data_IF_230961131212
#
_entry.id   IF_230961131212
#
_cell.length_a   1.000
_cell.length_b   1.000
_cell.length_c   1.000
_cell.angle_alpha   90.00
_cell.angle_beta   90.00
_cell.angle_gamma   90.00
#
_symmetry.space_group_name_H-M   'P 1'
#
loop_
_entity.id
_entity.type
_entity.pdbx_description
1 polymer ?
#
# COMPACT_ATOMS: atom_id res chain seq x y z
N UNK A 1 8.67 -8.77 22.62
CA UNK A 1 8.89 -9.67 21.24
C UNK A 1 8.95 -8.81 19.91
N UNK A 2 9.49 -8.55 19.04
CA UNK A 2 9.41 -7.94 17.98
C UNK A 2 8.75 -8.46 17.14
N UNK A 3 8.08 -8.09 15.99
CA UNK A 3 7.37 -8.93 15.07
C UNK A 3 7.71 -7.99 13.95
N UNK A 4 7.64 -8.76 12.55
CA UNK A 4 8.07 -8.72 11.48
C UNK A 4 6.91 -7.18 10.86
N UNK A 5 6.78 -6.40 9.95
CA UNK A 5 6.37 -5.43 10.00
C UNK A 5 6.51 -4.76 8.32
N UNK A 6 5.24 -4.67 8.12
CA UNK A 6 4.69 -3.81 6.81
C UNK A 6 3.83 -2.63 6.84
N UNK A 7 3.88 -1.68 6.02
CA UNK A 7 3.67 -0.48 5.19
C UNK A 7 2.93 -0.06 4.04
N UNK A 8 1.96 0.26 4.16
CA UNK A 8 1.30 0.70 2.12
C UNK A 8 1.33 2.00 2.04
N UNK A 9 2.29 2.50 1.40
CA UNK A 9 1.60 4.05 0.39
C UNK A 9 0.58 3.78 -0.72
N UNK A 10 -0.51 3.96 -0.79
CA UNK A 10 -1.45 3.98 -1.55
C UNK A 10 -1.68 5.43 -2.46
N UNK A 11 -2.68 5.28 -3.17
CA UNK A 11 -3.89 6.89 -3.86
C UNK A 11 -4.73 5.83 -4.35
N UNK A 12 -5.37 7.08 -4.40
CA UNK A 12 -7.22 7.26 -4.89
C UNK A 12 -7.80 8.21 -5.04
N UNK A 13 -8.30 8.24 -6.29
CA UNK A 13 -9.18 10.14 -6.40
C UNK A 13 -10.63 9.44 -5.59
N UNK A 14 -11.08 8.69 -4.86
CA UNK A 14 -11.96 8.70 -4.32
C UNK A 14 -12.15 9.69 -3.29
N UNK A 15 -13.78 10.65 -3.47
CA UNK A 15 -13.78 11.74 -2.93
C UNK A 15 -13.51 12.81 -3.26
N UNK A 16 -12.48 12.67 -4.72
CA UNK A 16 -12.83 13.98 -5.53
C UNK A 16 -13.44 13.60 -6.79
N UNK A 17 -13.87 14.56 -7.02
CA UNK A 17 -14.94 14.87 -8.41
C UNK A 17 -14.43 15.56 -9.34
N UNK A 18 -14.42 14.79 -10.88
CA UNK A 18 -14.50 15.39 -12.04
C UNK A 18 -15.19 16.71 -12.02
N UNK A 19 -14.64 18.27 -12.32
CA UNK A 19 -15.64 18.84 -12.91
C UNK A 19 -15.70 19.02 -14.31
N UNK A 20 -16.65 18.89 -15.57
CA UNK A 20 -16.40 18.72 -16.60
C UNK A 20 -16.60 19.96 -17.47
N UNK A 21 -16.92 21.05 -16.84
CA UNK A 21 -17.22 22.28 -17.08
C UNK A 21 -15.85 22.80 -16.98
N UNK A 22 -15.31 22.95 -15.88
CA UNK A 22 -13.62 23.42 -15.38
C UNK A 22 -12.58 22.64 -16.15
N UNK A 23 -12.71 21.35 -16.60
CA UNK A 23 -11.91 20.06 -16.69
C UNK A 23 -10.89 20.18 -15.52
N UNK A 24 -11.44 20.18 -14.60
CA UNK A 24 -10.70 20.29 -13.19
C UNK A 24 -10.97 18.97 -12.51
N UNK A 25 -10.18 18.62 -10.79
CA UNK A 25 -10.40 17.72 -10.43
C UNK A 25 -10.83 18.85 -8.74
N UNK A 26 -12.43 18.46 -8.50
CA UNK A 26 -12.49 19.38 -7.23
C UNK A 26 -12.45 18.18 -6.47
N UNK A 27 -11.60 18.48 -5.04
CA UNK A 27 -11.43 18.30 -3.56
C UNK A 27 -12.59 18.31 -2.62
N UNK A 28 -12.78 17.43 -2.03
CA UNK A 28 -13.86 17.35 -1.15
C UNK A 28 -13.33 18.26 0.19
N UNK A 29 -14.40 19.13 0.27
CA UNK A 29 -14.77 19.90 1.28
C UNK A 29 -13.80 20.08 2.64
N UNK A 30 -12.78 20.92 2.54
CA UNK A 30 -12.20 20.98 4.24
C UNK A 30 -11.13 19.82 3.95
N UNK A 31 -11.13 18.90 2.55
CA UNK A 31 -10.47 17.60 2.85
C UNK A 31 -9.14 18.26 2.10
N UNK A 32 -7.49 18.32 2.31
CA UNK A 32 -6.47 18.92 1.67
C UNK A 32 -5.78 17.52 1.02
N UNK A 33 -5.80 16.43 1.61
CA UNK A 33 -5.00 15.56 1.31
C UNK A 33 -5.29 14.17 0.76
N UNK A 34 -6.36 13.68 0.58
CA UNK A 34 -7.18 12.46 0.07
C UNK A 34 -8.66 12.53 0.35
N UNK A 35 -9.71 11.96 -0.37
CA UNK A 35 -10.63 11.27 0.09
C UNK A 35 -11.06 10.53 0.85
N UNK A 36 -10.16 9.63 1.75
CA UNK A 36 -10.03 8.09 2.73
C UNK A 36 -10.87 8.61 3.52
N UNK A 37 -10.63 9.70 4.47
CA UNK A 37 -11.44 10.22 5.99
C UNK A 37 -12.37 10.27 5.53
N UNK A 38 -13.35 11.01 4.26
CA UNK A 38 -14.45 11.19 3.64
C UNK A 38 -15.06 10.13 3.59
N UNK A 39 -14.70 9.17 2.52
CA UNK A 39 -15.01 7.88 1.59
C UNK A 39 -15.02 6.56 2.72
N UNK A 40 -13.77 6.40 3.48
CA UNK A 40 -13.67 5.51 4.94
C UNK A 40 -12.68 4.48 3.66
N UNK A 41 -12.20 3.64 4.24
CA UNK A 41 -11.06 2.26 3.69
C UNK A 41 -11.61 1.59 2.41
N UNK A 42 -12.77 1.14 2.72
CA UNK A 42 -13.55 0.17 1.56
C UNK A 42 -13.55 1.17 0.32
N UNK A 43 -14.15 2.27 0.37
CA UNK A 43 -14.80 2.84 -0.84
C UNK A 43 -13.61 3.67 -1.03
N UNK A 44 -12.29 3.96 -0.35
CA UNK A 44 -11.03 4.44 -1.16
C UNK A 44 -10.53 3.22 -1.77
N UNK A 45 -10.15 1.70 -1.19
CA UNK A 45 -9.81 0.62 -1.79
C UNK A 45 -10.53 0.45 -3.17
N UNK A 46 -11.87 0.48 -3.18
CA UNK A 46 -12.96 0.09 -3.93
C UNK A 46 -12.70 0.82 -5.64
N UNK A 47 -12.04 2.04 -5.56
CA UNK A 47 -12.40 3.33 -6.25
C UNK A 47 -11.68 2.36 -7.25
N UNK A 48 -12.24 2.70 -8.84
CA UNK A 48 -11.33 2.50 -9.95
C UNK A 48 -10.03 2.81 -9.93
N UNK A 49 -9.16 4.33 -9.58
CA UNK A 49 -8.29 5.00 -9.91
C UNK A 49 -7.43 4.43 -8.32
N UNK A 50 -7.77 3.59 -7.71
CA UNK A 50 -7.34 2.63 -6.14
C UNK A 50 -5.28 2.47 -6.74
N UNK A 51 -4.60 2.56 -6.39
CA UNK A 51 -3.51 1.74 -6.74
C UNK A 51 -2.52 2.03 -5.41
N UNK A 52 -1.70 0.69 -5.70
CA UNK A 52 -0.20 0.62 -4.10
C UNK A 52 0.41 1.30 -4.95
N UNK A 53 1.43 2.04 -4.59
CA UNK A 53 2.41 3.05 -5.27
C UNK A 53 3.93 2.37 -4.55
N UNK A 54 3.87 2.00 -2.99
CA UNK A 54 4.80 0.84 -2.71
C UNK A 54 4.32 0.22 -1.32
N UNK A 55 5.22 -0.81 -0.40
CA UNK A 55 5.05 -1.84 0.15
C UNK A 55 6.54 -1.57 0.67
N UNK A 56 6.38 -1.37 1.89
CA UNK A 56 8.03 -1.73 2.65
C UNK A 56 7.62 -1.98 4.28
N UNK A 57 8.25 -2.81 4.35
CA UNK A 57 8.59 -4.16 4.86
C UNK A 57 9.78 -4.66 5.39
N UNK A 58 9.87 -5.41 6.92
CA UNK A 58 11.02 -5.92 7.83
C UNK A 58 10.28 -7.29 8.25
N UNK A 59 10.99 -8.63 8.01
CA UNK A 59 10.76 -9.88 8.64
C UNK A 59 11.66 -10.01 9.62
N UNK A 60 12.65 -9.19 9.92
CA UNK A 60 13.00 -9.80 11.21
C UNK A 60 14.61 -10.68 10.68
N UNK A 61 14.91 -11.00 9.33
CA UNK A 61 15.50 -12.03 9.25
C UNK A 61 16.71 -11.69 8.85
N UNK A 62 17.50 -10.72 9.32
CA UNK A 62 18.59 -10.08 9.46
C UNK A 62 19.04 -9.14 8.29
N UNK A 63 18.29 -9.27 7.06
CA UNK A 63 18.53 -8.64 5.83
C UNK A 63 17.92 -7.25 5.64
N UNK A 64 16.74 -6.43 7.11
CA UNK A 64 16.66 -5.63 6.91
C UNK A 64 15.28 -5.21 6.44
N UNK A 65 15.07 -3.59 6.20
CA UNK A 65 13.75 -3.39 5.71
C UNK A 65 14.05 -3.14 4.37
N UNK A 66 12.74 -3.61 3.77
CA UNK A 66 12.98 -3.84 2.09
C UNK A 66 11.81 -3.14 1.33
N UNK A 67 11.66 -2.77 0.19
CA UNK A 67 11.28 -1.73 -0.68
C UNK A 67 10.36 -2.94 -1.93
N UNK A 68 9.21 -2.69 -2.01
CA UNK A 68 8.54 -3.55 -3.13
C UNK A 68 7.72 -2.29 -3.73
N UNK A 69 7.69 -2.23 -4.98
CA UNK A 69 6.20 -1.51 -5.64
C UNK A 69 5.87 -2.46 -7.05
N UNK A 70 4.82 -1.81 -7.27
CA UNK A 70 4.20 -2.43 -8.23
C UNK A 70 4.87 -2.82 -9.74
N UNK A 71 5.60 -2.36 -9.99
CA UNK A 71 6.49 -2.23 -11.20
C UNK A 71 7.99 -2.90 -10.94
N UNK A 72 8.08 -3.61 -9.69
CA UNK A 72 9.20 -4.34 -9.46
C UNK A 72 9.04 -5.35 -10.10
N UNK A 73 10.43 -6.38 -10.62
CA UNK A 73 10.53 -7.27 -11.41
C UNK A 73 10.18 -8.53 -10.75
N UNK A 74 9.88 -8.57 -9.02
CA UNK A 74 9.77 -9.25 -8.26
C UNK A 74 8.75 -9.59 -7.05
N UNK A 75 7.52 -10.19 -6.77
CA UNK A 75 6.97 -9.75 -5.96
C UNK A 75 7.38 -10.00 -4.29
N UNK A 76 7.42 -9.16 -3.40
CA UNK A 76 7.89 -9.22 -1.90
C UNK A 76 8.11 -10.79 -1.04
N UNK A 77 8.57 -11.78 -1.95
CA UNK A 77 8.55 -12.45 -2.13
C UNK A 77 8.99 -13.26 -0.24
N UNK A 78 10.14 -12.72 0.12
CA UNK A 78 10.18 -13.00 1.93
C UNK A 78 8.84 -12.55 3.00
N UNK A 79 8.04 -11.66 2.23
CA UNK A 79 6.74 -11.13 2.94
C UNK A 79 5.51 -12.08 3.19
N UNK A 80 5.23 -12.80 1.50
CA UNK A 80 4.53 -12.91 1.04
C UNK A 80 4.37 -14.63 2.00
N UNK A 81 5.61 -15.30 2.06
CA UNK A 81 6.38 -16.40 2.35
C UNK A 81 5.62 -16.14 3.68
N UNK A 82 6.68 -15.14 4.71
CA UNK A 82 5.89 -15.26 5.87
C UNK A 82 4.11 -15.65 6.12
N UNK A 83 3.64 -14.96 5.60
CA UNK A 83 1.99 -14.45 5.41
C UNK A 83 1.59 -15.98 5.21
N UNK A 84 2.09 -16.12 4.14
CA UNK A 84 1.54 -18.02 3.70
C UNK A 84 1.83 -18.87 4.86
N UNK A 85 2.81 -18.71 5.69
CA UNK A 85 3.16 -19.66 7.37
C UNK A 85 2.35 -19.52 8.24
N UNK A 86 1.24 -18.38 7.87
CA UNK A 86 0.82 -17.80 9.20
C UNK A 86 1.86 -17.34 10.26
N UNK A 87 2.69 -16.38 10.44
CA UNK A 87 3.75 -15.90 10.85
C UNK A 87 2.62 -14.75 11.15
N UNK A 88 2.76 -14.03 12.46
CA UNK A 88 2.79 -12.72 12.99
C UNK A 88 2.98 -11.62 12.46
N UNK A 89 2.56 -10.70 12.16
CA UNK A 89 2.67 -8.96 11.76
C UNK A 89 2.56 -8.17 12.19
N UNK A 90 2.91 -6.77 13.11
CA UNK A 90 2.61 -6.22 13.41
C UNK A 90 2.96 -4.65 12.83
N UNK A 91 1.86 -3.36 13.33
CA UNK A 91 1.85 -2.19 12.49
C UNK A 91 0.92 -1.46 13.27
N UNK A 92 1.52 -0.03 12.94
CA UNK A 92 0.27 1.10 13.16
C UNK A 92 -1.32 1.20 12.98
N UNK A 93 -1.95 0.75 13.26
CA UNK A 93 -3.45 0.45 12.53
C UNK A 93 -3.67 -0.07 11.43
N UNK A 94 -2.79 -1.62 11.81
CA UNK A 94 -2.70 -2.13 10.69
C UNK A 94 -4.07 -3.09 10.25
N UNK A 95 -5.05 -3.44 10.94
CA UNK A 95 -6.14 -3.72 11.06
C UNK A 95 -7.39 -2.39 10.33
N UNK A 96 -6.76 -1.46 10.62
CA UNK A 96 -7.54 -0.78 10.53
C UNK A 96 -7.69 -0.01 8.37
N UNK A 97 -6.24 -0.83 8.15
CA UNK A 97 -5.95 -0.16 7.01
C UNK A 97 -5.40 -0.93 5.76
N UNK A 98 -3.66 -1.24 6.39
CA UNK A 98 -2.79 -2.77 5.84
C UNK A 98 -4.10 -3.70 5.42
N UNK A 99 -4.58 -4.30 6.23
CA UNK A 99 -5.40 -5.35 6.43
C UNK A 99 -6.44 -5.48 5.13
N UNK A 100 -6.91 -4.39 4.63
CA UNK A 100 -7.83 -3.95 3.90
C UNK A 100 -7.39 -3.94 2.47
N UNK A 101 -5.99 -3.08 2.75
CA UNK A 101 -5.58 -2.87 1.21
C UNK A 101 -4.53 -4.95 0.32
N UNK A 102 -4.04 -5.38 1.78
CA UNK A 102 -3.87 -6.47 1.46
C UNK A 102 -4.91 -7.30 0.87
N UNK A 103 -6.28 -7.61 2.22
CA UNK A 103 -6.85 -8.93 1.52
C UNK A 103 -7.98 -8.11 -0.03
N UNK A 104 -8.29 -6.79 -0.02
CA UNK A 104 -9.46 -6.21 -0.61
C UNK A 104 -8.65 -6.20 -2.21
N UNK A 105 -7.94 -5.35 -2.36
CA UNK A 105 -7.11 -5.26 -3.35
C UNK A 105 -5.69 -6.47 -3.95
N UNK A 106 -4.30 -6.26 -2.89
CA UNK A 106 -3.34 -7.18 -3.06
C UNK A 106 -3.53 -9.06 -3.50
N UNK A 107 -4.60 -9.65 -2.47
CA UNK A 107 -5.27 -10.96 -2.70
C UNK A 107 -5.33 -11.00 -4.26
N UNK A 108 -6.47 -10.11 -4.86
CA UNK A 108 -7.17 -10.27 -5.91
C UNK A 108 -6.47 -9.41 -7.08
N UNK A 109 -5.44 -8.51 -7.36
CA UNK A 109 -5.11 -8.18 -8.41
C UNK A 109 -3.17 -9.01 -8.39
N UNK A 110 -2.74 -9.39 -7.09
CA UNK A 110 -1.50 -10.18 -7.17
C UNK A 110 -1.79 -11.36 -7.15
N UNK A 111 -2.32 -11.92 -6.96
CA UNK A 111 -3.08 -13.20 -6.39
C UNK A 111 -1.83 -13.70 -4.84
N UNK A 112 -1.56 -12.53 -4.09
CA UNK A 112 -1.19 -13.01 -2.77
C UNK A 112 -1.74 -13.48 -1.66
N UNK A 113 -1.26 -14.49 -0.88
CA UNK A 113 -1.57 -15.00 0.39
C UNK A 113 -2.55 -14.00 0.81
N UNK A 114 -3.84 -14.88 1.68
CA UNK A 114 -4.86 -14.27 1.83
C UNK A 114 -4.07 -13.54 3.81
N UNK A 115 -4.36 -12.75 4.44
CA UNK A 115 -3.58 -12.20 5.30
C UNK A 115 -5.06 -12.16 6.66
N UNK A 116 -4.67 -12.87 7.76
CA UNK A 116 -5.76 -12.98 8.46
C UNK A 116 -5.76 -12.21 9.76
N UNK A 117 -6.73 -11.71 10.56
CA UNK A 117 -6.88 -10.99 11.34
C UNK A 117 -6.00 -11.54 12.26
N UNK A 118 -5.72 -12.82 13.10
CA UNK A 118 -5.01 -13.25 13.77
C UNK A 118 -3.48 -13.34 13.86
N UNK A 119 -3.30 -13.05 12.43
CA UNK A 119 -2.11 -12.73 12.04
C UNK A 119 -1.19 -11.37 12.50
N UNK A 120 -2.11 -10.34 13.14
CA UNK A 120 -1.87 -8.75 13.16
C UNK A 120 -1.47 -8.50 14.69
N UNK A 121 -0.75 -7.95 14.84
CA UNK A 121 -0.59 -7.00 16.07
C UNK A 121 -1.10 -5.96 15.85
N UNK A 122 -1.83 -4.93 15.90
CA UNK A 122 -2.37 -3.54 16.00
C UNK A 122 -1.75 -2.80 16.98
N UNK A 123 -0.35 -1.80 16.85
CA UNK A 123 0.33 -1.72 18.00
C UNK A 123 -0.54 0.12 18.69
N UNK A 124 -1.48 0.53 17.59
CA UNK A 124 -2.39 1.64 17.79
C UNK A 124 -3.15 1.28 18.98
N UNK A 125 -3.82 -0.36 18.63
CA UNK A 125 -4.89 -0.57 19.44
C UNK A 125 -4.20 -0.92 20.83
N UNK A 126 -2.88 -1.23 21.08
CA UNK A 126 -2.36 -1.45 22.02
C UNK A 126 -1.81 -0.01 22.41
N UNK A 127 -1.09 0.54 22.09
CA UNK A 127 -0.83 2.11 22.54
C UNK A 127 -2.29 2.73 23.30
N UNK A 128 -3.47 2.82 22.56
CA UNK A 128 -4.47 3.36 22.43
C UNK A 128 -5.06 2.73 24.09
N UNK A 129 -4.97 1.24 24.63
CA UNK A 129 -5.26 0.88 25.79
C UNK A 129 -4.17 1.32 26.88
N UNK A 130 -3.04 1.66 26.60
CA UNK A 130 -2.27 2.20 27.62
C UNK A 130 -2.64 4.07 27.41
N UNK A 131 -3.80 4.41 27.12
CA UNK A 131 -3.92 5.70 27.21
C UNK A 131 -3.38 6.35 26.24
N UNK A 132 -2.15 6.29 25.45
CA UNK A 132 -1.29 6.86 24.63
C UNK A 132 -2.00 7.35 23.27
N UNK A 133 -1.32 8.37 22.65
CA UNK A 133 -2.43 8.99 21.47
C UNK A 133 -2.74 8.20 20.41
N UNK A 134 -3.51 8.27 19.46
CA UNK A 134 -3.51 7.31 18.21
C UNK A 134 -2.85 7.66 17.46
N UNK A 135 -2.02 8.53 17.61
CA UNK A 135 -0.65 9.07 16.27
C UNK A 135 0.57 8.56 16.74
N UNK A 136 1.18 8.24 16.24
CA UNK A 136 2.26 7.62 15.91
C UNK A 136 3.49 8.67 16.24
N UNK A 137 2.84 9.76 15.59
CA UNK A 137 4.13 10.68 15.76
C UNK A 137 3.83 11.78 17.21
N UNK A 138 2.18 11.40 17.60
CA UNK A 138 2.43 11.58 19.26
C UNK A 138 2.88 10.90 20.06
N UNK A 139 2.81 9.99 19.84
CA UNK A 139 3.54 8.25 20.55
C UNK A 139 4.91 9.00 20.76
N UNK A 140 5.75 8.99 19.56
CA UNK A 140 7.03 9.26 19.91
C UNK A 140 7.36 10.37 20.39
N UNK A 141 6.42 11.74 20.76
CA UNK A 141 7.19 12.27 21.48
C UNK A 141 6.61 12.46 22.58
N UNK A 142 5.37 11.62 23.12
CA UNK A 142 4.83 11.30 24.61
C UNK A 142 6.29 10.74 24.94
N UNK A 143 6.63 9.50 24.44
CA UNK A 143 7.32 8.58 24.51
C UNK A 143 9.15 8.70 24.98
N UNK A 144 9.38 10.25 23.94
CA UNK A 144 10.62 10.46 24.04
C UNK A 144 11.17 9.74 22.76
N UNK A 145 11.27 9.35 21.87
CA UNK A 145 11.96 8.59 20.99
C UNK A 145 12.57 9.12 20.40
N UNK A 146 14.17 8.49 20.17
CA UNK A 146 15.06 9.25 19.15
C UNK A 146 14.90 9.36 17.92
N UNK A 147 13.60 8.54 17.35
CA UNK A 147 13.62 8.62 16.10
C UNK A 147 12.87 9.77 15.44
N UNK A 148 12.29 10.46 14.93
CA UNK A 148 10.96 11.20 14.56
C UNK A 148 10.52 11.46 12.98
N UNK A 149 8.99 11.00 12.71
CA UNK A 149 9.00 10.95 11.57
C UNK A 149 8.97 12.31 10.77
N UNK A 150 9.34 11.82 9.89
CA UNK A 150 10.05 12.68 8.68
C UNK A 150 8.88 13.69 8.02
N UNK A 151 9.21 14.84 8.00
CA UNK A 151 7.99 15.89 7.69
C UNK A 151 8.10 15.79 6.50
N UNK A 152 9.66 15.70 5.53
CA UNK A 152 9.17 16.05 4.34
C UNK A 152 8.40 14.94 3.04
N UNK A 153 8.23 13.51 4.17
CA UNK A 153 7.04 12.66 3.67
C UNK A 153 5.47 12.99 3.72
N UNK A 154 5.35 14.23 4.34
CA UNK A 154 3.73 14.79 4.21
C UNK A 154 3.98 15.11 2.85
N UNK A 155 4.60 16.06 2.18
CA UNK A 155 4.59 16.54 1.02
C UNK A 155 4.63 15.49 -0.53
N UNK A 156 5.65 14.81 -0.16
CA UNK A 156 5.40 13.57 -1.01
C UNK A 156 4.12 13.08 -0.96
N UNK A 157 3.68 12.49 -0.12
CA UNK A 157 2.48 12.16 -0.10
C UNK A 157 1.52 12.58 -0.95
N UNK A 158 1.49 13.86 -0.47
CA UNK A 158 0.12 14.86 -1.31
C UNK A 158 0.31 14.87 -2.67
N UNK A 159 1.57 15.20 -3.25
CA UNK A 159 2.22 15.13 -4.37
C UNK A 159 1.69 13.97 -5.26
N UNK A 160 2.15 12.75 -4.56
CA UNK A 160 1.77 11.36 -5.30
C UNK A 160 -0.17 10.80 -5.44
N UNK A 161 -0.44 11.32 -4.43
CA UNK A 161 -2.10 10.55 -3.66
C UNK A 161 -3.27 11.70 -4.14
N UNK A 162 -2.96 13.17 -4.56
CA UNK A 162 -3.81 14.44 -4.62
C UNK A 162 -4.03 13.84 -6.06
N UNK A 163 -5.22 13.94 -6.85
CA UNK A 163 -5.29 14.26 -8.33
C UNK A 163 -5.02 15.22 -8.58
N UNK A 164 -3.82 15.47 -9.76
CA UNK A 164 -3.50 16.62 -10.37
C UNK A 164 -4.30 17.33 -11.30
N UNK A 165 -4.43 18.76 -11.55
CA UNK A 165 -5.39 19.29 -12.35
C UNK A 165 -4.31 19.02 -13.85
N UNK A 166 -5.47 18.61 -14.70
CA UNK A 166 -4.67 18.32 -16.54
C UNK A 166 -4.00 19.72 -16.81
N UNK A 167 -3.72 19.68 -17.77
CA UNK A 167 -2.97 20.46 -18.51
C UNK A 167 -3.33 20.18 -20.08
N UNK A 168 -3.26 21.41 -20.88
CA UNK A 168 -3.73 21.14 -22.44
C UNK A 168 -2.34 20.24 -22.62
N UNK A 169 -1.07 20.03 -22.47
CA UNK A 169 0.33 19.32 -22.57
C UNK A 169 0.13 17.84 -21.94
N UNK A 170 -0.86 17.67 -20.58
CA UNK A 170 -0.71 16.25 -19.71
C UNK A 170 -2.27 16.05 -19.25
N UNK A 171 -2.38 15.46 -19.47
CA UNK A 171 -4.08 15.13 -19.28
C UNK A 171 -3.87 13.93 -18.07
N UNK A 172 -2.80 13.27 -17.68
CA UNK A 172 -2.82 12.06 -16.58
C UNK A 172 -3.28 13.10 -15.05
N UNK A 173 -3.76 12.19 -14.57
CA UNK A 173 -4.43 12.15 -13.17
C UNK A 173 -3.27 12.16 -11.91
N UNK A 174 -2.33 11.52 -12.43
CA UNK A 174 -1.20 11.68 -11.24
C UNK A 174 0.04 12.40 -11.65
N UNK A 175 1.26 12.85 -10.61
CA UNK A 175 2.19 12.95 -10.51
C UNK A 175 2.92 11.28 -10.55
N UNK A 176 4.02 10.63 -11.36
CA UNK A 176 4.26 9.60 -11.51
C UNK A 176 5.62 9.88 -10.48
N UNK A 177 5.73 8.74 -9.61
CA UNK A 177 7.02 8.86 -8.78
C UNK A 177 8.39 8.67 -10.13
N UNK A 178 9.35 9.27 -9.44
CA UNK A 178 10.95 8.57 -10.30
C UNK A 178 11.00 7.35 -9.93
N UNK A 179 10.89 6.29 -11.26
CA UNK A 179 11.06 5.27 -11.06
C UNK A 179 12.46 5.02 -11.33
N UNK A 180 13.20 4.29 -10.59
CA UNK A 180 14.84 4.39 -10.93
C UNK A 180 15.71 3.37 -11.74
N UNK A 181 14.62 2.35 -12.02
CA UNK A 181 14.57 0.96 -12.77
C UNK A 181 13.85 1.47 -14.49
N UNK A 182 13.30 2.86 -14.87
CA UNK A 182 12.49 3.11 -15.70
C UNK A 182 14.05 4.36 -16.42
N UNK A 183 14.59 4.16 -17.44
CA UNK A 183 15.40 5.56 -18.28
C UNK A 183 14.38 6.73 -17.95
N UNK A 184 14.99 7.68 -17.28
CA UNK A 184 14.64 9.32 -17.12
C UNK A 184 13.79 9.65 -18.70
N UNK A 185 12.46 10.01 -18.01
CA UNK A 185 11.61 10.45 -19.28
C UNK A 185 12.49 11.60 -20.15
N UNK A 186 12.73 10.75 -21.26
CA UNK A 186 13.68 11.87 -22.43
C UNK A 186 12.05 12.86 -22.35
N UNK A 187 12.67 14.01 -22.55
CA UNK A 187 11.66 15.14 -22.89
C UNK A 187 11.13 15.55 -23.61
N UNK A 188 11.10 14.39 -24.92
CA UNK A 188 9.91 14.60 -25.79
C UNK A 188 9.14 13.33 -25.72
N UNK A 189 7.46 13.79 -25.45
CA UNK A 189 6.39 13.28 -26.02
C UNK A 189 6.25 11.89 -25.26
N UNK A 190 5.69 11.95 -23.95
CA UNK A 190 4.86 10.21 -23.57
C UNK A 190 3.85 10.68 -24.11
N UNK A 191 3.50 10.35 -25.42
CA UNK A 191 1.90 11.04 -26.17
C UNK A 191 1.51 9.51 -25.84
N UNK A 192 1.43 8.87 -24.88
CA UNK A 192 0.37 7.88 -24.13
C UNK A 192 1.20 7.46 -22.87
N UNK A 193 0.58 8.40 -22.05
CA UNK A 193 0.18 7.56 -20.68
C UNK A 193 -0.88 6.79 -20.79
N UNK A 194 -0.68 5.82 -21.42
CA UNK A 194 -1.01 4.54 -21.05
C UNK A 194 -1.06 4.69 -19.39
N UNK A 195 -3.08 4.99 -19.27
CA UNK A 195 -3.11 4.50 -18.27
C UNK A 195 -3.15 3.10 -17.42
N UNK A 196 -2.26 2.75 -17.37
CA UNK A 196 -1.42 1.47 -16.98
C UNK A 196 -3.25 0.97 -16.47
N UNK A 197 -4.35 0.28 -17.15
CA UNK A 197 -5.18 -0.61 -16.90
C UNK A 197 -4.60 -1.09 -16.20
N UNK A 198 -4.09 -1.74 -14.72
CA UNK A 198 -4.21 -3.16 -14.20
C UNK A 198 -4.69 -3.17 -14.74
N UNK A 199 -4.95 -4.69 -15.52
CA UNK A 199 -6.10 -5.42 -16.18
C UNK A 199 -6.87 -5.82 -14.90
N UNK A 200 -8.12 -5.23 -14.87
CA UNK A 200 -9.38 -5.73 -14.17
C UNK A 200 -9.30 -6.95 -14.98
N UNK A 201 -8.43 -7.88 -14.29
CA UNK A 201 -8.20 -9.14 -14.33
C UNK A 201 -9.46 -9.18 -13.32
N UNK A 202 -10.58 -9.83 -14.37
CA UNK A 202 -11.40 -10.72 -13.36
C UNK A 202 -9.95 -12.09 -13.15
N UNK A 203 -10.19 -12.10 -12.11
CA UNK A 203 -9.08 -13.00 -10.83
C UNK A 203 -9.72 -14.52 -12.11
N UNK A 204 -9.16 -15.17 -12.78
CA UNK A 204 -9.85 -16.47 -13.35
C UNK A 204 -9.83 -16.96 -12.04
N UNK A 205 -10.81 -17.06 -10.66
CA UNK A 205 -10.56 -18.40 -9.93
C UNK A 205 -9.76 -19.34 -9.73
N UNK A 206 -9.47 -20.28 -11.18
CA UNK A 206 -8.98 -21.26 -11.18
C UNK A 206 -7.30 -20.87 -11.36
N UNK A 207 -7.10 -19.90 -11.98
CA UNK A 207 -5.55 -19.19 -11.68
C UNK A 207 -5.16 -18.48 -10.43
N UNK A 208 -6.20 -17.87 -9.24
CA UNK A 208 -6.21 -17.88 -8.23
C UNK A 208 -5.55 -18.86 -7.81
N UNK A 209 -6.48 -19.76 -7.68
CA UNK A 209 -6.66 -21.44 -6.78
C UNK A 209 -5.55 -21.79 -6.86
N UNK A 210 -4.85 -21.86 -7.96
CA UNK A 210 -3.40 -23.08 -8.78
C UNK A 210 -2.06 -22.18 -8.01
N UNK A 211 -1.96 -20.76 -8.03
CA UNK A 211 -1.44 -19.81 -6.96
C UNK A 211 -1.56 -19.83 -5.78
N UNK A 212 -2.84 -20.31 -5.28
CA UNK A 212 -2.85 -20.04 -3.50
C UNK A 212 -2.33 -21.73 -3.12
N UNK A 213 -2.24 -22.60 -4.07
CA UNK A 213 -1.82 -24.08 -4.01
C UNK A 213 -0.13 -23.88 -3.86
N UNK A 214 0.11 -23.43 -5.07
CA UNK A 214 1.73 -23.74 -4.90
C UNK A 214 2.19 -22.54 -3.41
N UNK A 215 1.73 -21.42 -3.25
CA UNK A 215 2.43 -20.65 -1.77
C UNK A 215 1.92 -22.01 -0.42
N UNK A 216 1.15 -22.53 -0.80
CA UNK A 216 1.09 -23.88 0.66
C UNK A 216 2.00 -24.76 0.31
N UNK A 217 2.01 -25.25 -1.06
CA UNK A 217 3.00 -26.16 -1.47
C UNK A 217 4.30 -25.83 -1.06
N UNK A 218 4.85 -24.50 -1.50
CA UNK A 218 6.12 -24.06 -1.28
C UNK A 218 6.29 -23.60 0.28
N UNK A 219 4.81 -23.97 1.44
CA UNK A 219 5.08 -23.67 2.90
C UNK A 219 5.51 -25.22 3.09
N UNK A 220 5.24 -26.68 2.58
CA UNK A 220 4.70 -27.74 3.45
C UNK A 220 6.59 -28.25 3.05
N UNK A 221 7.36 -27.82 2.46
CA UNK A 221 8.42 -28.12 1.49
C UNK A 221 9.51 -27.87 2.83
N UNK A 222 9.34 -26.75 3.68
CA UNK A 222 10.20 -26.94 4.86
C UNK A 222 9.98 -27.19 6.05
N UNK A 223 9.18 -27.99 6.48
CA UNK A 223 8.26 -28.87 7.38
C UNK A 223 9.56 -30.29 8.17
N UNK A 224 10.12 -30.42 6.66
CA UNK A 224 11.69 -31.46 6.74
C UNK A 224 12.63 -31.01 6.93
N UNK A 225 13.29 -29.91 8.14
CA UNK A 225 14.59 -29.42 8.14
C UNK A 225 14.25 -29.98 9.71
N UNK A 226 15.31 -31.19 10.23
CA UNK A 226 15.32 -31.08 11.26
C UNK A 226 16.01 -30.07 11.99
N UNK A 227 15.45 -30.01 13.37
CA UNK A 227 15.92 -28.99 14.32
C UNK A 227 17.49 -29.46 15.37
#
# INVERSE_FOLDING_TARGET
MKHPTFDFETRSAAGFVWNEEDECWEGPPGAADCGLALVGVKNYIAHPTFQVLSLSYDILDGQGASLWTPWSKSPPTRLLRHIALRGITAGWNVGGFEFHVWNDFCVKAYGWPPLLLEQLVDDMAAARAWTLPGSLANVGDVLKLDVVKDKTGKELIKKFTVPRQPTKANKAIWNEPDDPDLPPPTSKKRKDSTIVHMPSALVDNAAYDAKMQLWRDAGSIEDDIPF
#
